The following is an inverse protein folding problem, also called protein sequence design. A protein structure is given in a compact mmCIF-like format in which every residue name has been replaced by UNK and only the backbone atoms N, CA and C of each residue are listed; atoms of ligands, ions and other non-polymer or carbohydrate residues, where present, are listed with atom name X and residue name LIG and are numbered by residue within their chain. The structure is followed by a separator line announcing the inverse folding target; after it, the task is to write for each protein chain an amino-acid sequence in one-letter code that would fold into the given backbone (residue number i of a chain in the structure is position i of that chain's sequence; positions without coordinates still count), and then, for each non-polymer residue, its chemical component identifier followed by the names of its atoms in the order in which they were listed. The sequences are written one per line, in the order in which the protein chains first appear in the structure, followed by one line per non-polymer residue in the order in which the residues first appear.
data_IF_507019763783
#
_entry.id   IF_507019763783
#
_cell.length_a   1.000
_cell.length_b   1.000
_cell.length_c   1.000
_cell.angle_alpha   90.00
_cell.angle_beta   90.00
_cell.angle_gamma   90.00
#
_symmetry.space_group_name_H-M   'P 1'
#
loop_
_entity.id
_entity.type
_entity.pdbx_description
1 polymer ?
#
# COMPACT_ATOMS: atom_id res chain seq x y z
N UNK A 1 21.53 -29.84 -80.94
CA UNK A 1 20.20 -29.53 -80.19
C UNK A 1 20.89 -30.07 -78.92
N UNK A 2 20.56 -29.21 -78.08
CA UNK A 2 21.17 -29.18 -76.29
C UNK A 2 20.08 -29.20 -75.42
N UNK A 3 19.85 -30.55 -74.91
CA UNK A 3 18.94 -30.95 -74.02
C UNK A 3 19.16 -29.53 -72.83
N UNK A 4 18.58 -28.67 -72.30
CA UNK A 4 18.47 -28.10 -71.16
C UNK A 4 17.71 -29.68 -70.28
N UNK A 5 18.72 -29.83 -69.14
CA UNK A 5 18.19 -30.94 -67.70
C UNK A 5 17.72 -29.73 -67.15
N UNK A 6 16.28 -29.97 -66.61
CA UNK A 6 15.87 -28.92 -65.35
C UNK A 6 15.94 -29.56 -64.39
N UNK A 7 16.74 -28.77 -63.40
CA UNK A 7 17.11 -29.20 -61.97
C UNK A 7 16.30 -28.59 -61.21
N UNK A 8 15.23 -29.18 -60.54
CA UNK A 8 13.94 -29.18 -59.52
C UNK A 8 14.51 -28.83 -58.17
N UNK A 9 15.43 -27.23 -57.53
CA UNK A 9 15.10 -27.26 -56.13
C UNK A 9 13.97 -27.57 -55.54
N UNK A 10 14.45 -28.50 -54.50
CA UNK A 10 13.50 -28.81 -53.93
C UNK A 10 13.93 -27.79 -52.26
N UNK A 11 13.06 -26.86 -52.10
CA UNK A 11 13.64 -25.78 -51.20
C UNK A 11 12.70 -26.97 -49.92
N UNK A 12 13.45 -27.58 -49.31
CA UNK A 12 12.89 -27.66 -47.41
C UNK A 12 12.64 -27.02 -47.17
N UNK A 13 11.31 -26.25 -47.06
CA UNK A 13 11.02 -24.95 -45.74
C UNK A 13 11.16 -26.14 -44.70
N UNK A 14 12.31 -25.90 -44.21
CA UNK A 14 12.54 -26.20 -42.10
C UNK A 14 11.43 -25.00 -41.55
N UNK A 15 10.42 -25.53 -41.21
CA UNK A 15 9.74 -25.11 -40.13
C UNK A 15 9.70 -25.30 -39.03
N UNK A 16 10.15 -24.75 -38.33
CA UNK A 16 10.57 -24.68 -37.33
C UNK A 16 9.03 -24.79 -36.12
N UNK A 17 9.15 -25.57 -35.48
CA UNK A 17 7.96 -26.14 -34.35
C UNK A 17 7.86 -24.75 -33.56
N UNK A 18 6.72 -23.76 -33.91
CA UNK A 18 6.16 -22.73 -32.95
C UNK A 18 6.15 -23.26 -31.58
N UNK A 19 7.41 -22.68 -30.43
CA UNK A 19 7.71 -23.04 -29.34
C UNK A 19 5.96 -22.39 -28.77
N UNK A 20 5.14 -22.94 -28.63
CA UNK A 20 4.07 -22.81 -27.34
C UNK A 20 4.66 -22.54 -26.14
N UNK A 21 5.18 -21.39 -25.71
CA UNK A 21 5.33 -20.94 -25.02
C UNK A 21 4.37 -21.22 -23.31
N UNK A 22 4.13 -22.52 -22.98
CA UNK A 22 3.60 -23.10 -21.69
C UNK A 22 4.15 -22.24 -20.92
N UNK A 23 2.91 -21.02 -20.51
CA UNK A 23 3.06 -20.16 -19.25
C UNK A 23 2.10 -20.84 -18.15
N UNK A 24 2.59 -21.83 -18.20
CA UNK A 24 1.43 -22.66 -16.45
C UNK A 24 2.78 -22.74 -16.14
N UNK A 25 4.03 -22.44 -15.51
CA UNK A 25 4.24 -22.83 -14.65
C UNK A 25 4.18 -22.12 -13.57
N UNK A 26 3.82 -23.84 -12.73
CA UNK A 26 3.27 -23.59 -11.37
C UNK A 26 4.07 -22.90 -10.28
N UNK A 27 3.27 -22.00 -10.01
CA UNK A 27 4.32 -21.52 -8.63
C UNK A 27 4.82 -22.50 -7.59
N UNK A 28 6.11 -22.98 -7.89
CA UNK A 28 6.99 -23.75 -6.54
C UNK A 28 7.07 -22.90 -5.33
N UNK A 29 6.31 -23.28 -4.50
CA UNK A 29 6.55 -22.65 -3.11
C UNK A 29 7.58 -22.50 -2.32
N UNK A 30 8.49 -21.88 -2.17
CA UNK A 30 9.81 -22.00 -1.75
C UNK A 30 9.78 -22.20 -0.13
N UNK A 31 10.45 -22.47 0.20
CA UNK A 31 10.15 -22.98 1.76
C UNK A 31 10.29 -21.34 2.36
N UNK A 32 9.40 -21.18 3.38
CA UNK A 32 9.84 -20.02 3.78
C UNK A 32 10.64 -19.79 5.10
N UNK A 33 11.34 -18.73 5.67
CA UNK A 33 12.05 -19.04 6.59
C UNK A 33 11.92 -19.93 8.03
N UNK A 34 12.29 -20.59 8.90
CA UNK A 34 11.22 -21.36 9.80
C UNK A 34 11.60 -20.62 10.53
N UNK A 35 11.60 -19.45 11.19
CA UNK A 35 11.07 -18.98 11.90
C UNK A 35 9.66 -18.10 12.02
N UNK A 36 9.25 -17.75 10.62
CA UNK A 36 8.17 -17.30 10.01
C UNK A 36 6.99 -18.04 10.17
N UNK A 37 6.77 -18.85 11.64
CA UNK A 37 5.62 -19.81 11.77
C UNK A 37 4.07 -19.28 11.62
N UNK A 38 3.90 -18.30 11.39
CA UNK A 38 2.44 -17.70 10.67
C UNK A 38 2.37 -17.46 9.25
N UNK A 39 3.74 -17.89 8.22
CA UNK A 39 3.51 -17.96 7.02
C UNK A 39 3.69 -19.05 6.45
N UNK A 40 2.23 -19.76 5.91
CA UNK A 40 2.45 -21.08 5.02
C UNK A 40 2.23 -20.86 3.64
N UNK A 41 2.92 -21.56 2.45
CA UNK A 41 2.43 -21.24 1.10
C UNK A 41 2.77 -20.08 0.34
N UNK A 42 3.87 -19.36 0.69
CA UNK A 42 3.61 -18.20 -0.18
C UNK A 42 4.60 -18.62 -1.32
N UNK A 43 3.59 -16.98 -1.40
CA UNK A 43 3.30 -16.94 -3.57
C UNK A 43 3.67 -15.35 -3.40
N UNK A 44 4.80 -15.13 -4.51
CA UNK A 44 4.97 -13.90 -5.18
C UNK A 44 4.02 -13.70 -6.47
N UNK A 45 2.96 -12.72 -6.44
CA UNK A 45 2.25 -12.43 -7.23
C UNK A 45 2.93 -11.63 -8.27
N UNK A 46 3.95 -10.56 -8.03
CA UNK A 46 4.32 -9.68 -8.85
C UNK A 46 5.68 -9.60 -9.51
N UNK A 47 6.58 -9.25 -10.50
CA UNK A 47 7.69 -9.58 -10.91
C UNK A 47 7.74 -7.76 -11.49
N UNK A 48 8.53 -7.20 -10.67
CA UNK A 48 8.94 -5.93 -10.79
C UNK A 48 8.19 -4.98 -10.37
N UNK A 49 8.76 -3.52 -10.97
CA UNK A 49 7.94 -2.32 -10.57
C UNK A 49 8.52 -2.55 -8.64
N UNK A 50 8.28 -1.37 -8.42
CA UNK A 50 8.06 -0.92 -6.91
C UNK A 50 6.68 -1.07 -7.10
N UNK A 51 6.10 -2.37 -6.27
CA UNK A 51 4.72 -2.06 -5.41
C UNK A 51 4.50 -2.18 -3.80
N UNK A 52 3.42 -1.47 -3.58
CA UNK A 52 2.93 -1.05 -2.00
C UNK A 52 1.56 -1.58 -1.93
N UNK A 53 1.09 -1.56 -0.87
CA UNK A 53 -0.58 -1.11 -0.30
C UNK A 53 -1.67 -1.83 -1.04
N UNK A 54 -1.15 -3.50 -1.33
CA UNK A 54 -1.88 -4.51 -2.09
C UNK A 54 -3.06 -4.77 -0.63
N UNK A 55 -3.90 -4.07 -0.98
CA UNK A 55 -5.23 -4.38 0.01
C UNK A 55 -6.59 -5.07 -1.24
N UNK A 56 -7.22 -6.49 -0.35
CA UNK A 56 -8.32 -7.46 -0.65
C UNK A 56 -9.51 -6.26 -0.79
N UNK A 57 -9.99 -7.08 -2.13
CA UNK A 57 -11.44 -6.44 -2.32
C UNK A 57 -12.48 -7.06 -0.82
N UNK A 58 -13.29 -6.49 -0.74
CA UNK A 58 -14.51 -7.12 0.34
C UNK A 58 -15.00 -8.44 0.21
N UNK A 59 -15.36 -8.99 -1.15
CA UNK A 59 -15.50 -10.10 -1.70
C UNK A 59 -13.94 -11.33 -1.12
N UNK A 60 -12.47 -10.68 -1.13
CA UNK A 60 -11.63 -11.72 -0.93
C UNK A 60 -10.82 -12.15 -2.46
N UNK A 61 -11.22 -11.26 -3.53
CA UNK A 61 -11.12 -12.04 -4.94
C UNK A 61 -9.98 -11.07 -5.61
N UNK A 62 -9.99 -9.79 -5.19
CA UNK A 62 -9.31 -9.33 -6.09
C UNK A 62 -8.22 -8.66 -5.43
N UNK A 63 -6.97 -7.69 -5.74
CA UNK A 63 -6.22 -6.72 -4.95
C UNK A 63 -6.37 -5.74 -5.43
N UNK A 64 -6.44 -4.46 -5.00
CA UNK A 64 -5.75 -2.86 -5.22
C UNK A 64 -4.99 -2.34 -4.76
N UNK A 65 -3.91 -2.24 -5.79
CA UNK A 65 -2.56 -1.56 -5.21
C UNK A 65 -1.58 -0.83 -6.30
N UNK A 66 -1.17 0.06 -5.25
CA UNK A 66 0.25 1.00 -6.11
C UNK A 66 1.34 0.63 -6.29
N UNK A 67 1.55 0.81 -7.70
CA UNK A 67 2.66 0.40 -8.19
C UNK A 67 3.14 1.01 -9.27
N UNK A 68 4.66 1.60 -9.14
CA UNK A 68 5.80 2.22 -9.84
C UNK A 68 6.02 0.75 -10.76
N UNK A 69 5.87 1.21 -12.59
CA UNK A 69 6.15 -0.14 -13.64
C UNK A 69 6.25 1.11 -14.52
N UNK A 70 6.45 0.34 -15.80
CA UNK A 70 7.14 0.63 -17.27
C UNK A 70 5.42 0.81 -18.03
N UNK A 71 4.77 1.81 -18.51
CA UNK A 71 5.53 3.09 -18.75
C UNK A 71 5.50 3.95 -17.87
N UNK A 72 5.00 3.76 -16.80
CA UNK A 72 4.72 5.20 -15.84
C UNK A 72 6.08 5.31 -15.07
N UNK A 73 6.45 6.56 -14.92
CA UNK A 73 7.53 6.81 -14.19
C UNK A 73 7.29 7.17 -12.52
N UNK A 74 5.93 6.62 -12.27
CA UNK A 74 5.78 7.38 -11.22
C UNK A 74 4.42 6.73 -10.42
N UNK A 75 3.93 6.23 -8.95
CA UNK A 75 2.79 5.17 -8.59
C UNK A 75 1.53 5.18 -9.27
N UNK A 76 1.01 4.30 -10.26
CA UNK A 76 0.00 4.20 -10.38
C UNK A 76 -1.25 3.06 -9.79
N UNK A 77 -2.62 3.22 -9.61
CA UNK A 77 -3.20 2.31 -9.19
C UNK A 77 -3.44 0.98 -10.16
N UNK A 78 -2.80 -0.28 -9.35
CA UNK A 78 -3.79 -1.46 -10.74
C UNK A 78 -4.70 -2.07 -10.02
N UNK A 79 -5.02 -3.12 -10.19
CA UNK A 79 -6.18 -4.27 -9.85
C UNK A 79 -5.48 -5.65 -10.43
N UNK A 80 -5.53 -6.93 -9.43
CA UNK A 80 -5.17 -7.92 -10.14
C UNK A 80 -6.15 -9.31 -9.60
N UNK A 81 -5.77 -10.32 -9.79
CA UNK A 81 -6.65 -11.50 -9.22
C UNK A 81 -5.63 -11.85 -7.80
N UNK A 82 -6.05 -12.92 -7.39
CA UNK A 82 -5.22 -13.92 -6.50
C UNK A 82 -4.53 -14.62 -7.02
N UNK A 83 -4.33 -15.00 -8.26
CA UNK A 83 -3.31 -15.65 -9.07
C UNK A 83 -2.19 -14.88 -9.48
N UNK A 84 -2.58 -13.59 -9.59
CA UNK A 84 -1.23 -12.64 -10.30
C UNK A 84 -1.54 -12.31 -11.27
N UNK A 85 -2.87 -12.97 -11.85
CA UNK A 85 -3.52 -12.44 -13.59
C UNK A 85 -4.22 -11.37 -13.50
N UNK A 86 -4.74 -10.68 -14.39
CA UNK A 86 -5.67 -9.72 -14.88
C UNK A 86 -5.05 -8.57 -14.12
N UNK A 87 -4.19 -8.36 -14.44
CA UNK A 87 -3.23 -7.07 -14.11
C UNK A 87 -3.68 -5.83 -14.90
N UNK A 88 -4.60 -5.12 -14.15
CA UNK A 88 -5.23 -3.88 -15.04
C UNK A 88 -4.56 -2.26 -14.45
N UNK A 89 -4.49 -1.54 -15.46
CA UNK A 89 -4.83 0.14 -14.94
C UNK A 89 -5.73 0.53 -14.41
N UNK A 90 -6.04 1.06 -13.18
CA UNK A 90 -7.21 1.44 -12.44
C UNK A 90 -7.49 3.19 -12.36
N UNK A 91 -6.48 4.08 -12.19
CA UNK A 91 -5.66 4.60 -12.13
C UNK A 91 -5.82 5.81 -13.85
N UNK A 92 -5.50 7.09 -13.72
CA UNK A 92 -5.79 7.76 -14.46
C UNK A 92 -4.32 7.51 -16.16
N UNK A 93 -3.33 6.64 -15.26
CA UNK A 93 -2.11 6.95 -16.08
C UNK A 93 -1.02 7.74 -16.11
N UNK A 94 -2.07 9.65 -15.51
CA UNK A 94 -1.22 10.73 -15.07
C UNK A 94 -1.03 10.82 -13.88
N UNK A 95 -0.51 12.07 -13.53
CA UNK A 95 0.07 12.46 -12.22
C UNK A 95 0.39 11.28 -11.37
N UNK A 96 1.02 11.65 -9.69
CA UNK A 96 1.10 10.21 -8.81
C UNK A 96 -0.11 9.85 -8.47
N UNK A 97 -0.41 8.92 -7.75
CA UNK A 97 -1.37 8.29 -6.96
C UNK A 97 -0.91 7.92 -5.60
N UNK A 98 -1.58 7.47 -4.99
CA UNK A 98 -1.20 7.13 -3.53
C UNK A 98 -2.38 6.19 -2.99
N UNK A 99 -2.09 4.97 -1.90
CA UNK A 99 -3.23 4.58 -1.05
C UNK A 99 -4.84 4.60 -2.11
N UNK A 100 -5.06 3.27 -2.49
CA UNK A 100 -6.14 2.78 -3.15
C UNK A 100 -7.16 1.97 -2.38
N UNK A 101 -8.32 1.96 -2.09
CA UNK A 101 -9.56 1.15 -1.69
C UNK A 101 -10.65 0.78 -2.01
N UNK A 102 -10.96 -0.83 -2.13
CA UNK A 102 -12.39 -0.83 -2.52
C UNK A 102 -13.75 -0.47 -1.88
N UNK A 103 -14.75 0.00 -2.13
CA UNK A 103 -16.08 0.00 -1.69
C UNK A 103 -16.24 -1.90 -1.28
N UNK A 104 -17.50 -1.97 -0.02
CA UNK A 104 -18.33 -3.11 -0.09
C UNK A 104 -18.38 -3.68 -0.99
N UNK A 105 -19.44 -3.10 -2.18
CA UNK A 105 -20.29 -3.35 -3.44
C UNK A 105 -18.85 -4.09 -4.28
N UNK A 106 -17.71 -3.69 -3.90
CA UNK A 106 -16.83 -4.76 -4.85
C UNK A 106 -16.21 -4.04 -6.40
N UNK A 107 -17.18 -2.80 -6.47
CA UNK A 107 -16.99 -2.30 -7.57
C UNK A 107 -16.66 -1.33 -7.88
N UNK A 108 -17.28 -0.23 -6.55
CA UNK A 108 -16.24 1.24 -6.84
C UNK A 108 -14.89 1.15 -6.09
N UNK A 109 -14.42 2.14 -6.32
CA UNK A 109 -12.69 1.86 -5.35
C UNK A 109 -12.49 3.88 -5.49
N UNK A 110 -11.63 3.93 -4.50
CA UNK A 110 -11.20 5.42 -4.13
C UNK A 110 -9.52 5.28 -4.13
N UNK A 111 -9.09 6.34 -4.32
CA UNK A 111 -7.29 6.60 -4.60
C UNK A 111 -7.05 7.85 -4.60
N UNK A 112 -6.11 8.29 -3.74
CA UNK A 112 -5.70 9.94 -4.23
C UNK A 112 -4.86 9.85 -5.30
N UNK A 113 -4.75 11.04 -6.04
CA UNK A 113 -4.23 12.06 -7.13
C UNK A 113 -3.73 13.17 -7.00
N UNK A 114 -3.01 13.10 -8.01
CA UNK A 114 -2.53 14.54 -8.29
C UNK A 114 -3.00 15.09 -9.58
N UNK A 115 -3.53 14.16 -10.66
CA UNK A 115 -3.63 14.19 -11.62
C UNK A 115 -4.51 15.48 -12.44
N UNK A 116 -5.63 15.58 -11.63
CA UNK A 116 -6.57 16.96 -11.97
C UNK A 116 -5.58 18.44 -12.05
N UNK A 117 -4.33 18.42 -11.08
CA UNK A 117 -4.24 19.88 -11.10
C UNK A 117 -2.28 19.71 -11.68
N UNK A 118 -1.98 18.15 -11.12
CA UNK A 118 -0.90 18.16 -12.01
C UNK A 118 -0.57 16.75 -12.58
N UNK A 119 -1.08 16.74 -13.83
CA UNK A 119 -0.32 15.06 -14.68
C UNK A 119 0.71 14.71 -14.76
N UNK A 120 1.71 15.51 -14.42
CA UNK A 120 3.06 14.77 -14.44
C UNK A 120 3.28 14.22 -13.04
N UNK A 121 4.33 13.58 -13.45
CA UNK A 121 5.01 12.46 -12.02
C UNK A 121 5.89 14.09 -11.13
N UNK A 122 5.55 14.39 -10.02
CA UNK A 122 5.82 15.11 -9.04
C UNK A 122 7.53 15.26 -9.12
N UNK A 123 8.50 16.32 -8.65
CA UNK A 123 9.80 15.28 -8.72
C UNK A 123 9.89 14.66 -7.16
N UNK A 124 10.85 13.82 -7.23
CA UNK A 124 11.50 13.13 -5.81
C UNK A 124 12.04 14.70 -4.83
N UNK A 125 11.49 14.49 -3.86
CA UNK A 125 12.40 15.47 -2.81
C UNK A 125 14.19 15.07 -2.96
N UNK A 126 14.76 16.46 -2.46
CA UNK A 126 16.13 15.97 -2.38
C UNK A 126 16.86 14.83 -1.40
N UNK A 127 17.47 14.39 -1.45
CA UNK A 127 18.22 13.68 -0.51
C UNK A 127 18.90 14.29 0.68
N UNK A 128 19.54 15.88 0.46
CA UNK A 128 20.03 16.15 1.15
C UNK A 128 19.97 16.63 2.85
N UNK A 129 18.53 16.37 3.00
CA UNK A 129 18.19 16.70 4.37
C UNK A 129 17.63 15.35 4.86
N UNK A 130 18.25 14.33 4.22
CA UNK A 130 17.65 12.85 4.91
C UNK A 130 16.58 12.67 4.03
N UNK A 131 15.97 11.00 4.57
CA UNK A 131 15.00 10.23 3.95
C UNK A 131 13.44 11.07 4.50
N UNK A 132 12.65 11.98 4.02
CA UNK A 132 11.62 12.24 3.63
C UNK A 132 10.10 11.66 2.58
N UNK A 133 8.83 11.61 3.18
CA UNK A 133 7.58 11.80 2.40
C UNK A 133 7.64 13.22 2.11
N UNK A 134 7.09 13.18 0.30
CA UNK A 134 6.56 14.36 0.10
C UNK A 134 5.19 13.87 -0.06
N UNK A 135 4.20 15.03 0.65
CA UNK A 135 3.08 15.81 0.59
C UNK A 135 3.08 16.72 -0.41
N UNK A 136 2.50 15.78 -1.59
CA UNK A 136 2.24 16.48 -2.64
C UNK A 136 0.84 17.71 -2.23
N UNK A 137 0.58 18.74 -2.59
CA UNK A 137 -0.36 19.72 -2.50
C UNK A 137 -1.01 19.73 -3.42
N UNK A 138 -0.89 19.16 -4.30
CA UNK A 138 -1.94 18.58 -5.61
C UNK A 138 -3.03 17.44 -5.06
N UNK A 139 -2.71 16.47 -3.86
CA UNK A 139 -3.06 15.19 -4.05
C UNK A 139 -4.98 16.06 -3.51
N UNK A 140 -6.03 15.18 -4.03
CA UNK A 140 -6.99 15.23 -3.65
C UNK A 140 -7.55 13.45 -3.61
N UNK A 141 -8.37 13.04 -2.98
CA UNK A 141 -8.97 11.63 -3.28
C UNK A 141 -10.44 11.94 -4.23
N UNK A 142 -10.20 10.58 -4.91
CA UNK A 142 -10.84 10.58 -5.96
C UNK A 142 -11.69 8.86 -6.02
N UNK A 143 -13.19 8.51 -6.16
CA UNK A 143 -13.88 7.57 -6.91
C UNK A 143 -14.18 7.39 -8.01
N UNK A 144 -13.90 6.10 -8.59
CA UNK A 144 -14.07 5.29 -9.68
C UNK A 144 -15.17 4.23 -9.62
N UNK A 145 -15.38 3.25 -10.69
CA UNK A 145 -15.49 2.20 -10.73
C UNK A 145 -15.25 1.49 -11.43
N UNK A 146 -14.98 -0.17 -11.54
CA UNK A 146 -14.61 -0.96 -12.59
C UNK A 146 -15.07 -1.27 -13.65
N UNK A 147 -16.57 -0.42 -13.98
CA UNK A 147 -16.87 -0.49 -15.20
C UNK A 147 -16.87 1.23 -15.82
N UNK A 148 -16.80 2.41 -15.14
CA UNK A 148 -16.03 3.34 -15.64
C UNK A 148 -15.26 3.88 -14.82
N UNK A 149 -13.89 3.74 -15.27
CA UNK A 149 -12.92 4.54 -14.73
C UNK A 149 -12.32 5.59 -14.61
N UNK A 150 -13.77 6.17 -15.04
CA UNK A 150 -13.82 8.07 -14.86
C UNK A 150 -13.65 8.39 -13.72
N UNK A 151 -12.62 9.20 -13.10
CA UNK A 151 -12.47 9.56 -11.35
C UNK A 151 -13.32 11.09 -11.47
N UNK A 152 -13.80 10.98 -10.61
CA UNK A 152 -15.28 11.78 -9.95
C UNK A 152 -14.36 11.85 -8.16
N UNK A 153 -14.13 13.52 -8.27
CA UNK A 153 -13.40 13.71 -6.97
C UNK A 153 -14.45 13.92 -6.04
N UNK A 154 -14.09 13.61 -4.79
CA UNK A 154 -14.29 13.78 -3.30
C UNK A 154 -14.10 14.36 -2.54
N UNK A 155 -12.70 14.94 -2.91
CA UNK A 155 -11.88 16.12 -2.16
C UNK A 155 -11.50 17.23 -3.03
N UNK A 156 -11.88 18.26 -3.13
CA UNK A 156 -11.08 19.83 -3.31
C UNK A 156 -10.39 20.38 -2.54
N UNK A 157 -9.67 20.18 -1.31
CA UNK A 157 -8.89 21.23 -0.74
C UNK A 157 -7.72 21.09 -0.52
N UNK A 158 -7.21 22.81 -0.95
CA UNK A 158 -6.03 23.07 -1.37
C UNK A 158 -4.86 22.02 -0.33
N UNK A 159 -4.15 21.42 -0.72
CA UNK A 159 -3.08 20.44 -0.17
C UNK A 159 -2.93 19.30 0.32
N UNK A 160 -3.15 18.82 1.02
CA UNK A 160 -2.67 16.85 0.97
C UNK A 160 -3.91 16.39 1.35
N UNK A 161 -4.87 15.86 0.56
CA UNK A 161 -5.68 14.66 1.16
C UNK A 161 -5.75 13.47 -0.08
N UNK A 162 -5.35 12.09 1.43
CA UNK A 162 -4.61 11.03 0.91
C UNK A 162 -5.01 10.16 1.76
N UNK A 163 -4.02 8.87 1.56
CA UNK A 163 -4.30 7.23 2.53
C UNK A 163 -5.63 7.47 2.85
N UNK A 164 -6.41 6.96 2.06
CA UNK A 164 -7.63 6.64 2.50
C UNK A 164 -8.75 5.58 2.48
N UNK A 165 -9.00 4.84 3.66
CA UNK A 165 -9.32 3.54 3.16
C UNK A 165 -11.15 3.66 3.62
N UNK A 166 -11.80 2.56 4.03
CA UNK A 166 -13.05 2.82 3.44
C UNK A 166 -13.96 1.32 4.79
N UNK A 167 -14.64 2.00 5.76
CA UNK A 167 -15.53 1.33 6.96
C UNK A 167 -16.25 0.04 6.26
N UNK A 168 -16.00 -1.08 6.39
CA UNK A 168 -16.33 -2.18 6.48
C UNK A 168 -17.54 -2.40 6.26
N UNK A 169 -18.36 -1.19 7.31
CA UNK A 169 -20.11 -1.04 6.88
C UNK A 169 -20.58 -0.43 6.13
N UNK A 170 -19.53 0.05 5.17
CA UNK A 170 -20.08 1.10 4.27
C UNK A 170 -20.71 2.56 4.55
N UNK A 171 -20.09 2.54 5.91
CA UNK A 171 -20.48 4.19 6.11
C UNK A 171 -19.84 5.38 6.19
N UNK A 172 -18.71 4.89 6.12
CA UNK A 172 -17.54 5.84 5.73
C UNK A 172 -16.26 5.77 5.93
N UNK A 173 -15.58 7.11 5.04
CA UNK A 173 -14.43 7.00 4.69
C UNK A 173 -13.28 7.58 5.29
N UNK A 174 -12.26 6.89 6.32
CA UNK A 174 -11.20 7.85 6.72
C UNK A 174 -10.46 7.85 6.01
N UNK A 175 -9.75 9.25 6.45
CA UNK A 175 -8.26 9.99 5.30
C UNK A 175 -6.88 10.94 5.99
N UNK A 176 -6.41 11.43 5.71
CA UNK A 176 -5.25 12.00 6.31
C UNK A 176 -5.67 13.43 5.40
N UNK A 177 -5.65 14.39 5.83
CA UNK A 177 -5.67 15.84 5.40
C UNK A 177 -4.78 16.96 6.40
N UNK A 178 -4.15 17.81 5.40
CA UNK A 178 -3.57 18.76 6.19
C UNK A 178 -4.54 20.27 6.06
N UNK A 179 -5.65 20.38 5.81
CA UNK A 179 -6.68 21.12 5.41
C UNK A 179 -6.46 22.59 6.67
N UNK A 180 -6.08 22.03 7.70
CA UNK A 180 -6.04 22.62 8.93
C UNK A 180 -5.01 22.88 9.69
N UNK A 181 -3.56 22.66 8.82
CA UNK A 181 -2.43 23.42 9.42
C UNK A 181 -1.55 22.13 9.64
N UNK A 182 -1.78 20.50 10.13
CA UNK A 182 -1.59 19.67 10.27
C UNK A 182 -1.82 18.83 9.50
N UNK A 183 -1.34 17.80 9.94
CA UNK A 183 -1.80 16.19 8.86
C UNK A 183 -2.47 15.44 10.40
N UNK A 184 -3.77 15.18 9.57
CA UNK A 184 -5.07 15.00 10.73
C UNK A 184 -5.77 13.94 10.20
N UNK A 185 -6.29 13.01 11.08
CA UNK A 185 -7.13 12.71 10.46
C UNK A 185 -8.54 12.55 10.12
N UNK A 186 -9.12 12.62 8.91
CA UNK A 186 -10.70 12.91 9.01
C UNK A 186 -11.63 11.79 7.97
N UNK A 187 -12.91 12.21 8.71
CA UNK A 187 -14.00 11.13 8.01
C UNK A 187 -15.00 11.98 7.20
N UNK A 188 -15.32 11.24 6.07
CA UNK A 188 -16.17 11.93 5.43
C UNK A 188 -17.14 10.36 5.17
N UNK A 189 -18.68 10.77 4.11
CA UNK A 189 -19.85 9.92 3.96
C UNK A 189 -18.77 9.30 3.01
N UNK A 190 -19.26 8.00 2.03
CA UNK A 190 -18.72 7.75 1.25
C UNK A 190 -19.18 8.33 -0.57
N UNK A 191 -19.61 9.57 -0.30
CA UNK A 191 -20.56 10.28 -1.53
C UNK A 191 -19.30 11.59 -1.54
N UNK A 192 -18.33 11.84 -0.22
CA UNK A 192 -17.46 13.06 0.07
C UNK A 192 -18.48 14.26 1.19
N UNK A 193 -19.29 13.77 1.57
CA UNK A 193 -19.77 15.03 2.28
C UNK A 193 -19.80 14.75 3.74
N UNK A 194 -19.94 15.30 4.41
CA UNK A 194 -20.12 14.96 6.31
C UNK A 194 -18.51 15.04 6.63
N UNK A 195 -17.85 15.93 5.98
CA UNK A 195 -16.21 15.40 6.43
C UNK A 195 -16.25 16.38 8.22
N UNK A 196 -15.66 15.96 8.64
CA UNK A 196 -15.46 15.78 10.40
C UNK A 196 -14.02 15.35 10.49
N UNK A 197 -13.28 16.21 11.43
CA UNK A 197 -11.75 15.65 11.99
C UNK A 197 -12.08 15.10 12.91
N UNK A 198 -10.98 14.15 13.33
CA UNK A 198 -10.48 13.19 14.00
C UNK A 198 -9.89 13.25 15.14
N UNK A 199 -8.71 13.27 14.35
CA UNK A 199 -7.65 14.10 15.53
C UNK A 199 -7.10 15.44 15.75
N UNK A 200 -6.89 15.70 16.94
CA UNK A 200 -6.32 17.13 16.77
C UNK A 200 -4.88 17.56 17.83
N UNK A 201 -4.29 16.35 17.98
CA UNK A 201 -2.81 16.26 18.72
C UNK A 201 -1.81 16.73 17.51
N UNK A 202 -0.51 17.64 17.91
CA UNK A 202 0.30 18.20 16.80
C UNK A 202 1.27 16.81 16.74
N UNK A 203 1.55 17.09 14.74
CA UNK A 203 2.34 16.05 14.94
C UNK A 203 1.65 14.47 12.92
N UNK A 204 2.02 13.95 12.43
CA UNK A 204 1.36 13.13 11.76
C UNK A 204 0.98 12.37 12.27
N UNK A 205 -0.81 12.53 11.66
CA UNK A 205 -1.71 11.36 11.56
C UNK A 205 -1.63 11.05 10.19
N UNK A 206 -1.77 9.67 9.92
CA UNK A 206 -1.95 8.35 9.08
C UNK A 206 -2.14 7.33 8.90
N UNK A 207 -2.55 7.03 7.42
CA UNK A 207 -2.48 5.70 7.29
C UNK A 207 -3.33 4.80 7.71
N UNK A 208 -4.61 5.13 8.20
CA UNK A 208 -5.62 5.03 9.17
C UNK A 208 -6.68 3.70 8.10
N UNK A 209 -6.93 2.92 9.56
CA UNK A 209 -7.83 1.41 8.91
C UNK A 209 -8.89 1.35 10.30
N UNK A 210 -10.51 1.21 9.53
CA UNK A 210 -11.37 0.65 10.61
C UNK A 210 -10.88 -0.84 10.85
N UNK A 211 -11.38 -0.89 12.07
CA UNK A 211 -11.25 -2.52 12.84
C UNK A 211 -12.64 -3.14 12.07
N UNK A 212 -12.53 -4.93 12.03
CA UNK A 212 -13.61 -4.95 11.14
C UNK A 212 -14.69 -4.90 11.25
N UNK A 213 -15.28 -4.68 12.65
CA UNK A 213 -16.31 -4.26 12.98
C UNK A 213 -16.79 -2.81 12.83
N UNK A 214 -16.01 -1.84 12.46
CA UNK A 214 -16.05 -0.49 12.01
C UNK A 214 -15.93 0.24 13.13
N UNK A 215 -16.09 -0.04 14.19
CA UNK A 215 -16.11 0.52 15.88
C UNK A 215 -14.69 1.05 16.18
N UNK A 216 -13.66 1.16 15.61
CA UNK A 216 -12.02 1.49 16.12
C UNK A 216 -11.49 2.17 14.57
N UNK A 217 -10.53 2.61 14.82
CA UNK A 217 -9.27 2.86 14.17
C UNK A 217 -8.60 2.84 15.08
N UNK A 218 -7.69 2.30 13.75
CA UNK A 218 -5.43 2.02 14.06
C UNK A 218 -4.74 2.78 12.98
N UNK A 219 -3.93 3.40 13.23
CA UNK A 219 -3.01 4.23 12.17
C UNK A 219 -1.77 4.54 13.27
N UNK A 220 -0.72 5.02 12.33
CA UNK A 220 0.64 5.26 12.65
C UNK A 220 0.48 7.11 12.92
N UNK A 221 1.15 7.44 14.07
CA UNK A 221 1.41 8.96 14.34
C UNK A 221 2.96 8.86 14.77
N UNK A 222 3.13 10.25 14.62
CA UNK A 222 4.27 11.20 15.27
C UNK A 222 3.93 12.19 15.88
N UNK A 223 4.23 11.97 17.04
CA UNK A 223 4.16 13.04 18.08
C UNK A 223 6.09 14.11 18.59
N UNK A 224 5.99 15.08 17.87
CA UNK A 224 7.28 15.99 17.97
C UNK A 224 7.54 16.20 19.32
N UNK A 225 8.28 16.20 20.09
CA UNK A 225 8.44 16.97 21.23
C UNK A 225 8.59 18.52 21.04
N UNK A 226 7.96 18.69 22.37
CA UNK A 226 8.40 20.42 22.42
C UNK A 226 9.65 21.24 22.16
N UNK A 227 9.84 22.01 21.30
CA UNK A 227 11.24 22.53 20.90
C UNK A 227 11.88 22.17 19.47
N UNK A 228 13.00 21.96 19.30
CA UNK A 228 14.06 21.81 18.32
C UNK A 228 13.16 20.54 16.88
N UNK A 229 12.47 19.44 17.91
CA UNK A 229 11.91 18.78 17.02
C UNK A 229 10.16 19.16 16.15
N UNK A 230 9.24 19.85 17.50
CA UNK A 230 8.31 20.59 16.74
C UNK A 230 8.59 21.62 15.00
N UNK A 231 9.79 22.42 16.20
CA UNK A 231 10.34 23.76 14.98
C UNK A 231 10.98 22.49 13.49
N UNK A 232 11.49 21.72 13.40
CA UNK A 232 11.74 20.79 12.71
C UNK A 232 10.62 20.11 11.79
N UNK A 233 9.87 19.78 12.30
CA UNK A 233 8.04 19.12 11.77
C UNK A 233 7.81 20.30 10.83
N UNK A 234 7.39 21.08 11.78
CA UNK A 234 6.71 22.47 11.10
C UNK A 234 7.51 22.85 9.80
N UNK A 235 9.27 22.95 9.52
CA UNK A 235 9.27 23.17 8.50
C UNK A 235 10.01 22.29 8.09
N UNK A 236 9.36 20.96 7.59
CA UNK A 236 9.44 20.34 6.75
C UNK A 236 7.63 19.97 6.00
N UNK A 237 6.80 20.12 6.88
CA UNK A 237 5.40 20.93 6.62
C UNK A 237 4.99 21.83 5.85
N UNK A 238 6.26 22.93 6.07
CA UNK A 238 5.78 24.17 4.94
C UNK A 238 6.15 24.14 4.22
N UNK A 239 7.12 22.93 3.96
CA UNK A 239 7.83 22.62 2.85
C UNK A 239 7.12 21.32 1.83
N UNK A 240 6.02 21.04 2.18
CA UNK A 240 5.21 19.83 2.05
C UNK A 240 5.81 18.39 1.95
N UNK A 241 6.40 18.26 3.28
CA UNK A 241 7.34 17.04 3.18
C UNK A 241 6.84 16.94 4.60
N UNK A 242 7.24 15.50 5.31
CA UNK A 242 7.17 14.73 6.10
C UNK A 242 8.26 13.66 6.68
N UNK A 243 9.13 13.79 8.06
CA UNK A 243 9.85 12.65 8.07
C UNK A 243 9.69 11.45 9.06
N UNK A 244 9.60 10.20 8.25
CA UNK A 244 8.69 8.85 8.99
C UNK A 244 9.75 7.95 9.81
N UNK A 245 10.95 9.03 10.72
CA UNK A 245 11.87 8.19 11.59
C UNK A 245 11.25 7.77 12.86
N UNK A 246 10.29 8.35 13.19
CA UNK A 246 9.83 8.00 14.85
C UNK A 246 8.34 7.76 14.42
N UNK A 247 7.72 6.94 14.26
CA UNK A 247 6.42 6.51 14.26
C UNK A 247 5.90 5.47 14.91
N UNK A 248 4.64 5.57 15.78
CA UNK A 248 4.07 4.83 16.77
C UNK A 248 3.01 4.50 16.18
N UNK A 249 2.27 3.31 16.44
CA UNK A 249 1.11 3.02 16.60
C UNK A 249 0.27 3.11 17.19
N UNK A 250 -1.44 3.60 17.35
CA UNK A 250 -1.95 4.40 17.65
C UNK A 250 -3.30 3.82 17.48
N UNK A 251 -4.22 3.74 18.54
CA UNK A 251 -5.99 3.04 18.30
C UNK A 251 -6.93 4.07 19.31
N UNK A 252 -7.80 4.16 18.65
CA UNK A 252 -9.11 5.01 18.97
C UNK A 252 -10.64 4.28 18.56
N UNK A 253 -11.40 4.70 19.22
CA UNK A 253 -12.90 4.53 18.60
C UNK A 253 -13.06 5.46 17.63
N UNK A 254 -13.73 5.16 16.31
CA UNK A 254 -13.87 5.70 14.97
C UNK A 254 -14.50 7.14 15.32
N UNK A 255 -15.27 7.51 16.28
CA UNK A 255 -15.39 8.69 16.48
C UNK A 255 -13.98 10.31 16.70
N UNK A 256 -13.31 9.39 17.25
CA UNK A 256 -11.72 9.94 17.64
C UNK A 256 -11.29 10.15 18.77
N UNK A 257 -12.49 8.83 20.04
CA UNK A 257 -12.20 9.18 21.39
C UNK A 257 -11.55 8.10 21.47
N UNK A 258 -11.26 7.89 23.21
CA UNK A 258 -10.19 7.12 23.78
C UNK A 258 -9.13 6.77 23.38
N UNK A 259 -8.62 7.75 22.54
CA UNK A 259 -6.78 7.56 21.82
C UNK A 259 -5.99 6.79 22.32
N UNK A 260 -5.31 5.99 22.33
CA UNK A 260 -3.92 5.32 22.64
C UNK A 260 -2.75 5.02 22.39
N UNK A 261 -2.03 5.37 22.48
CA UNK A 261 -0.71 4.79 21.80
C UNK A 261 -0.28 3.05 21.82
N UNK A 262 0.08 2.60 21.02
CA UNK A 262 0.31 1.32 21.04
C UNK A 262 2.03 0.96 21.66
N UNK A 263 2.57 1.53 20.59
CA UNK A 263 4.32 1.38 20.91
C UNK A 263 4.88 2.72 21.27
N UNK A 264 6.19 2.69 21.66
CA UNK A 264 6.83 3.53 22.13
C UNK A 264 8.30 3.21 22.50
N UNK A 265 8.30 2.50 21.26
CA UNK A 265 9.48 1.55 21.24
C UNK A 265 11.05 2.60 20.25
N UNK A 266 11.12 3.62 19.94
CA UNK A 266 11.95 4.65 19.12
C UNK A 266 11.94 3.99 18.09
N UNK A 267 11.07 3.32 17.23
CA UNK A 267 11.54 2.52 15.75
C UNK A 267 10.78 3.52 14.71
N UNK A 268 10.67 3.01 13.77
CA UNK A 268 9.56 3.34 12.77
C UNK A 268 8.33 2.62 12.65
N UNK A 269 7.57 2.70 13.21
CA UNK A 269 6.35 1.78 13.18
C UNK A 269 4.68 2.27 12.05
N UNK A 270 4.67 1.81 11.60
CA UNK A 270 4.00 1.97 10.63
C UNK A 270 2.91 1.29 9.54
N UNK A 271 2.23 1.48 8.46
CA UNK A 271 0.80 0.59 7.71
C UNK A 271 0.57 -0.69 8.73
N UNK A 272 -0.05 0.25 9.68
CA UNK A 272 -0.82 -1.05 10.53
C UNK A 272 -2.25 -1.49 10.39
N UNK A 273 -2.62 -2.75 10.40
CA UNK A 273 -3.67 -3.24 9.75
C UNK A 273 -4.25 -4.04 10.55
N UNK A 274 -5.83 -4.43 10.71
CA UNK A 274 -6.10 -5.67 11.56
C UNK A 274 -6.02 -6.51 11.31
N UNK A 275 -5.72 -7.75 12.60
CA UNK A 275 -5.86 -8.85 12.61
C UNK A 275 -7.73 -9.12 12.75
N UNK A 276 -8.23 -10.00 11.12
CA UNK A 276 -9.95 -10.51 11.60
C UNK A 276 -10.61 -11.13 12.57
N UNK A 277 -9.72 -11.15 13.74
CA UNK A 277 -10.30 -11.42 14.88
C UNK A 277 -10.44 -10.09 15.61
N UNK A 278 -9.79 -9.13 15.06
CA UNK A 278 -10.35 -7.88 15.83
C UNK A 278 -9.65 -8.16 17.00
N UNK A 279 -8.89 -8.45 17.92
CA UNK A 279 -8.01 -8.46 18.94
C UNK A 279 -6.44 -8.39 18.93
N UNK A 280 -5.66 -8.33 17.66
CA UNK A 280 -4.64 -8.05 17.55
C UNK A 280 -4.15 -7.27 16.03
N UNK A 281 -3.20 -6.26 15.97
CA UNK A 281 -2.56 -5.09 15.08
C UNK A 281 -1.16 -5.73 14.64
N UNK A 282 -1.17 -6.29 13.20
CA UNK A 282 0.15 -6.32 12.50
C UNK A 282 0.30 -5.05 11.99
N UNK A 283 1.68 -4.94 11.63
CA UNK A 283 2.39 -3.42 11.33
C UNK A 283 4.17 -4.09 11.44
N UNK A 284 4.31 -2.68 10.27
CA UNK A 284 5.92 -2.85 9.91
C UNK A 284 6.58 -1.97 10.87
N UNK A 285 7.95 -2.63 11.30
CA UNK A 285 8.70 -1.71 12.23
C UNK A 285 10.52 -2.28 12.02
N UNK A 286 10.70 -0.96 11.92
CA UNK A 286 12.44 -1.30 12.10
C UNK A 286 13.33 -1.52 13.27
N UNK A 287 12.42 -1.98 14.50
CA UNK A 287 12.42 -2.31 15.79
C UNK A 287 14.13 -3.00 15.79
N UNK A 288 14.35 -4.14 15.07
CA UNK A 288 15.38 -4.96 14.97
C UNK A 288 16.57 -4.30 14.95
N UNK A 289 16.73 -3.33 13.39
CA UNK A 289 17.57 -2.87 12.65
C UNK A 289 17.47 -1.22 12.46
N UNK A 290 16.89 -0.72 13.85
CA UNK A 290 16.65 1.15 13.23
C UNK A 290 17.72 2.02 12.29
N UNK A 291 18.86 1.63 12.13
CA UNK A 291 19.33 1.78 11.34
C UNK A 291 20.13 2.27 9.88
N UNK A 292 19.44 0.44 9.26
CA UNK A 292 19.45 0.18 8.10
C UNK A 292 17.96 0.46 7.43
N UNK A 293 17.67 -0.21 6.17
CA UNK A 293 16.42 -0.01 5.39
C UNK A 293 15.62 -1.33 5.76
N UNK A 294 16.03 -2.12 7.23
CA UNK A 294 15.44 -3.38 6.90
C UNK A 294 14.09 -3.32 8.03
N UNK A 295 12.99 -3.39 7.69
CA UNK A 295 11.48 -3.66 8.16
C UNK A 295 11.00 -5.27 7.63
N UNK A 296 10.14 -5.22 9.12
CA UNK A 296 10.05 -6.47 9.20
C UNK A 296 8.50 -6.55 9.59
N UNK A 297 7.16 -7.54 9.16
CA UNK A 297 6.11 -7.23 10.40
C UNK A 297 6.12 -7.63 11.56
N UNK A 298 5.08 -7.04 12.54
CA UNK A 298 4.78 -7.40 13.78
C UNK A 298 3.56 -7.54 14.36
N UNK A 299 3.56 -8.17 14.84
CA UNK A 299 1.99 -8.45 15.47
C UNK A 299 1.78 -8.38 17.32
N UNK A 300 0.59 -7.49 17.91
CA UNK A 300 0.75 -7.02 18.88
C UNK A 300 -0.52 -6.83 19.29
N UNK A 301 -1.41 -7.63 20.60
CA UNK A 301 -2.56 -6.77 21.50
C UNK A 301 -2.96 -5.60 21.07
N UNK A 302 -4.19 -5.15 21.31
CA UNK A 302 -4.69 -4.04 21.28
C UNK A 302 -4.14 -2.77 22.91
N UNK A 303 -3.91 -3.62 23.41
CA UNK A 303 -3.19 -3.16 24.96
C UNK A 303 -1.41 -2.74 24.74
N UNK A 304 -1.06 -3.29 23.55
CA UNK A 304 0.61 -2.70 23.13
C UNK A 304 1.33 -4.37 23.70
N UNK A 305 0.50 -5.14 24.29
CA UNK A 305 1.02 -6.50 24.84
C UNK A 305 1.30 -7.70 23.77
N UNK A 306 2.43 -8.41 24.17
CA UNK A 306 2.42 -9.81 23.26
C UNK A 306 3.37 -9.11 21.81
N UNK A 307 3.81 -8.42 21.94
CA UNK A 307 4.77 -7.84 21.23
C UNK A 307 5.55 -9.20 19.97
N UNK A 308 5.43 -9.55 18.86
CA UNK A 308 5.92 -10.55 18.09
C UNK A 308 6.47 -10.26 16.67
N UNK A 309 7.45 -10.38 16.34
CA UNK A 309 7.91 -10.28 14.88
C UNK A 309 7.41 -11.69 14.18
N UNK A 310 6.71 -11.46 12.70
CA UNK A 310 5.92 -12.44 12.09
C UNK A 310 7.26 -12.48 10.66
N UNK A 311 8.11 -11.77 10.10
CA UNK A 311 8.74 -12.33 9.45
C UNK A 311 10.68 -11.39 9.76
N UNK A 312 11.04 -12.00 9.21
CA UNK A 312 12.62 -12.37 9.64
C UNK A 312 13.94 -12.17 7.84
N UNK A 313 12.81 -11.44 7.07
CA UNK A 313 14.00 -11.00 6.15
C UNK A 313 14.38 -9.86 5.58
N UNK A 314 16.18 -10.14 5.58
CA UNK A 314 17.21 -9.61 5.95
C UNK A 314 17.00 -7.69 4.91
N UNK A 315 16.07 -7.11 4.87
CA UNK A 315 15.55 -6.00 3.33
C UNK A 315 14.30 -5.48 4.21
N UNK A 316 12.97 -5.69 3.27
CA UNK A 316 12.16 -5.15 3.17
C UNK A 316 10.90 -5.69 2.98
N UNK A 317 10.11 -6.08 4.04
CA UNK A 317 8.59 -6.40 4.55
C UNK A 317 7.46 -5.31 5.18
N UNK A 318 6.51 -5.34 4.38
CA UNK A 318 5.62 -4.24 4.51
C UNK A 318 4.16 -4.05 4.22
N UNK A 319 3.74 -3.24 4.49
CA UNK A 319 1.42 -3.16 3.62
C UNK A 319 1.32 -4.07 3.98
N UNK A 320 1.23 -4.80 5.68
CA UNK A 320 0.64 -6.01 5.95
C UNK A 320 -1.26 -5.72 5.60
N UNK A 321 -1.89 -6.87 5.19
CA UNK A 321 -3.67 -6.73 4.78
C UNK A 321 -3.56 -8.21 5.31
N UNK A 322 -5.08 -8.32 6.01
CA UNK A 322 -5.41 -9.88 5.63
C UNK A 322 -6.57 -9.48 4.77
N UNK A 323 -6.54 -11.06 4.24
CA UNK A 323 -7.83 -11.52 3.71
C UNK A 323 -9.15 -11.19 4.36
N UNK A 324 -10.52 -11.03 4.07
CA UNK A 324 -11.69 -10.69 4.77
C UNK A 324 -11.89 -11.80 5.50
N UNK A 325 -11.61 -13.37 5.32
CA UNK A 325 -11.79 -14.58 5.80
C UNK A 325 -10.98 -14.99 6.55
N UNK A 326 -9.80 -14.11 7.04
CA UNK A 326 -8.65 -14.45 7.53
C UNK A 326 -7.80 -15.06 7.41
N UNK A 327 -7.40 -16.30 6.23
CA UNK A 327 -7.08 -17.07 5.98
C UNK A 327 -5.53 -16.85 4.91
N UNK A 328 -5.84 -15.59 4.43
CA UNK A 328 -4.99 -15.18 3.64
C UNK A 328 -4.21 -13.71 4.39
N UNK A 329 -2.51 -13.67 4.32
CA UNK A 329 -2.35 -12.58 4.68
C UNK A 329 -1.31 -11.93 3.54
N UNK A 330 -1.93 -10.54 2.82
CA UNK A 330 -0.88 -9.76 2.02
C UNK A 330 -0.05 -9.27 2.52
N UNK A 331 1.24 -9.12 1.77
CA UNK A 331 1.99 -8.32 2.10
C UNK A 331 2.95 -7.94 1.01
N UNK A 332 4.15 -6.77 0.96
CA UNK A 332 5.09 -6.69 -0.01
C UNK A 332 6.28 -6.87 0.52
N UNK A 333 7.24 -7.52 -0.35
CA UNK A 333 8.73 -7.77 0.19
C UNK A 333 9.62 -7.36 -0.97
N UNK A 334 10.67 -7.14 -0.65
CA UNK A 334 11.98 -7.12 -1.23
C UNK A 334 12.76 -8.44 -1.62
N UNK A 335 12.13 -9.74 -1.24
CA UNK A 335 12.37 -10.86 -1.55
C UNK A 335 11.89 -11.75 -2.52
N UNK A 336 13.18 -12.15 -2.86
CA UNK A 336 13.20 -12.69 -4.68
C UNK A 336 13.60 -11.88 -5.75
N UNK A 337 13.69 -10.25 -4.97
CA UNK A 337 13.77 -9.48 -6.28
C UNK A 337 14.56 -9.91 -7.49
N UNK A 338 14.44 -9.46 -8.79
CA UNK A 338 15.26 -10.17 -10.35
C UNK A 338 16.25 -8.79 -9.81
N UNK A 339 16.08 -7.88 -9.68
CA UNK A 339 16.53 -6.22 -9.44
C UNK A 339 16.87 -5.73 -7.94
N UNK A 340 17.95 -4.95 -7.70
CA UNK A 340 17.61 -4.02 -6.50
C UNK A 340 16.39 -3.11 -6.28
N UNK A 341 16.09 -2.86 -5.23
CA UNK A 341 14.83 -1.98 -4.98
C UNK A 341 13.40 -2.72 -5.62
N UNK A 342 13.41 -3.78 -6.38
CA UNK A 342 11.71 -3.71 -6.30
C UNK A 342 11.42 -4.61 -5.35
N UNK A 343 10.44 -4.17 -5.18
CA UNK A 343 9.10 -4.27 -3.84
C UNK A 343 8.09 -5.50 -4.43
N UNK A 344 7.98 -6.51 -4.32
CA UNK A 344 6.47 -7.25 -4.98
C UNK A 344 5.71 -7.44 -4.21
N UNK A 345 4.65 -7.94 -4.42
CA UNK A 345 3.41 -8.29 -3.75
C UNK A 345 2.97 -10.05 -3.41
N UNK A 346 3.20 -10.38 -2.16
CA UNK A 346 3.16 -11.80 -1.62
C UNK A 346 2.05 -11.80 -1.22
N UNK A 347 1.47 -13.05 -1.60
CA UNK A 347 0.11 -13.84 -0.30
C UNK A 347 0.82 -14.99 0.66
N UNK A 348 0.60 -15.30 1.68
CA UNK A 348 0.87 -16.47 2.21
C UNK A 348 -0.62 -16.58 2.91
N UNK A 349 -0.45 -17.91 3.08
CA UNK A 349 -1.70 -18.36 3.88
C UNK A 349 -1.09 -18.36 5.49
N UNK A 350 -1.90 -17.82 6.20
CA UNK A 350 -2.18 -17.52 7.64
C UNK A 350 -2.33 -18.68 8.80
N UNK A 351 -1.28 -18.57 9.18
CA UNK A 351 -1.02 -19.86 10.61
C UNK A 351 -1.25 -19.24 11.69
N UNK A 352 -2.25 -19.29 12.57
CA UNK A 352 -2.72 -18.74 14.15
C UNK A 352 -1.77 -19.11 14.95
#
# INVERSE_FOLDING_TARGET
MRRLVLVSLLTVACVAPKSQLRHDVFFASRPGDPRERHLANLRQLTRGGENAEAYFSFDGRRLIFQSTRPPFACDQIFTMDLRGKNLQLLSTGKGRTTCAYFYPDNRHFIYASTHEQNPQCPPRPSAAGGYVWPLDRNYDIYLASLDDLTPRPLTRTPGYDAEATVSPKGDRIVFTSVRDGDLELYTMNLDGSDVRRITHELGYDGGAFFSPDGSMLVWRASRPAAGKETEEYLALLAQGLVRPSKLEIYVAYADGTNVRRLTNNGAANFAPAWHPSGKKIIFVSNLHDPKSRNFDLYLMNLDGTGLERVTYFEDFDGFPVFSPDGKTLAFCSNRYNSKPGETNVFLADWID
#
